data_IF_341881661747
#
_entry.id   IF_341881661747
#
_cell.length_a   1.000
_cell.length_b   1.000
_cell.length_c   1.000
_cell.angle_alpha   90.00
_cell.angle_beta   90.00
_cell.angle_gamma   90.00
#
_symmetry.space_group_name_H-M   'P 1'
#
loop_
_entity.id
_entity.type
_entity.pdbx_description
1 polymer ?
#
# COMPACT_ATOMS: atom_id res chain seq x y z
N UNK A 1 17.41 6.18 -71.76
CA UNK A 1 16.40 7.60 -71.08
C UNK A 1 17.15 7.63 -69.95
N UNK A 2 17.98 8.70 -69.02
CA UNK A 2 18.61 8.54 -67.88
C UNK A 2 18.18 9.63 -66.65
N UNK A 3 17.91 8.71 -65.59
CA UNK A 3 17.03 9.62 -64.75
C UNK A 3 18.28 10.53 -63.80
N UNK A 4 18.31 11.37 -63.30
CA UNK A 4 19.08 12.64 -63.15
C UNK A 4 18.64 12.63 -61.71
N UNK A 5 19.05 12.22 -60.55
CA UNK A 5 19.10 11.59 -58.95
C UNK A 5 18.86 13.30 -58.10
N UNK A 6 19.49 14.04 -58.79
CA UNK A 6 19.59 15.58 -57.43
C UNK A 6 18.33 16.58 -58.28
N UNK A 7 17.37 16.42 -58.30
CA UNK A 7 16.35 17.65 -58.09
C UNK A 7 15.50 17.27 -56.37
N UNK A 8 16.06 18.37 -55.83
CA UNK A 8 15.37 18.36 -54.27
C UNK A 8 13.83 19.43 -54.79
N UNK A 9 12.69 18.21 -54.50
CA UNK A 9 11.39 19.04 -54.95
C UNK A 9 11.13 18.87 -52.66
N UNK A 10 11.47 20.03 -51.92
CA UNK A 10 10.75 20.03 -51.16
C UNK A 10 10.46 21.40 -51.03
N UNK A 11 9.09 21.86 -50.81
CA UNK A 11 8.04 22.79 -50.66
C UNK A 11 6.48 22.38 -50.63
N UNK A 12 6.26 21.93 -49.69
CA UNK A 12 5.02 21.04 -49.52
C UNK A 12 4.20 22.08 -48.40
N UNK A 13 3.38 23.22 -49.71
CA UNK A 13 2.94 24.11 -49.10
C UNK A 13 1.99 23.88 -48.12
N UNK A 14 2.06 23.97 -46.65
CA UNK A 14 0.84 23.79 -46.00
C UNK A 14 -0.38 24.02 -46.14
N UNK A 15 -1.71 23.94 -46.02
CA UNK A 15 -2.71 24.20 -46.22
C UNK A 15 -3.03 25.75 -44.90
N UNK A 16 -3.35 27.03 -45.42
CA UNK A 16 -3.47 27.78 -44.43
C UNK A 16 -4.20 28.25 -43.54
N UNK A 17 -3.68 28.73 -42.21
CA UNK A 17 -4.42 28.23 -40.78
C UNK A 17 -5.46 28.17 -40.59
N UNK A 18 -6.19 27.59 -40.51
CA UNK A 18 -7.80 27.68 -40.76
C UNK A 18 -8.53 28.95 -39.65
N UNK A 19 -8.77 29.41 -39.93
CA UNK A 19 -9.49 30.66 -38.87
C UNK A 19 -10.62 30.50 -38.05
N UNK A 20 -10.08 29.55 -36.75
CA UNK A 20 -10.68 29.83 -35.83
C UNK A 20 -12.25 29.99 -35.03
N UNK A 21 -13.32 29.97 -35.96
CA UNK A 21 -14.89 29.69 -35.35
C UNK A 21 -15.10 28.51 -35.36
N UNK A 22 -14.49 27.28 -36.05
CA UNK A 22 -15.60 26.18 -36.02
C UNK A 22 -14.50 25.35 -35.26
N UNK A 23 -13.59 25.41 -34.47
CA UNK A 23 -12.77 24.61 -33.55
C UNK A 23 -12.81 24.06 -32.30
N UNK A 24 -13.46 24.93 -31.97
CA UNK A 24 -14.58 24.38 -30.57
C UNK A 24 -15.38 22.80 -30.79
N UNK A 25 -15.96 22.93 -32.00
CA UNK A 25 -16.65 21.81 -31.54
C UNK A 25 -15.49 20.31 -32.01
N UNK A 26 -14.46 20.49 -32.86
CA UNK A 26 -13.49 19.34 -33.15
C UNK A 26 -13.02 18.97 -31.56
N UNK A 27 -12.30 20.18 -31.31
CA UNK A 27 -11.36 19.32 -30.66
C UNK A 27 -12.33 18.71 -29.03
N UNK A 28 -13.29 19.00 -29.11
CA UNK A 28 -14.24 18.43 -28.43
C UNK A 28 -14.59 16.82 -28.58
N UNK A 29 -14.78 16.88 -30.31
CA UNK A 29 -15.24 15.47 -30.23
C UNK A 29 -14.16 14.70 -30.65
N UNK A 30 -12.87 15.16 -30.63
CA UNK A 30 -11.45 14.17 -30.53
C UNK A 30 -11.41 14.04 -28.71
N UNK A 31 -10.98 14.95 -27.78
CA UNK A 31 -11.16 14.75 -26.27
C UNK A 31 -12.25 13.32 -25.65
N UNK A 32 -13.66 13.69 -26.51
CA UNK A 32 -14.91 13.03 -25.95
C UNK A 32 -14.31 11.30 -27.03
N UNK A 33 -14.05 11.21 -27.95
CA UNK A 33 -13.27 9.58 -28.93
C UNK A 33 -12.41 9.19 -27.69
N UNK A 34 -11.34 10.14 -27.35
CA UNK A 34 -10.36 10.04 -26.57
C UNK A 34 -10.74 9.28 -24.69
N UNK A 35 -11.94 9.30 -24.73
CA UNK A 35 -12.48 9.04 -23.58
C UNK A 35 -11.92 10.19 -22.10
N UNK A 36 -11.43 11.37 -22.81
CA UNK A 36 -11.23 12.45 -21.52
C UNK A 36 -12.70 12.37 -20.55
N UNK A 37 -12.00 12.79 -19.54
CA UNK A 37 -13.13 12.88 -17.68
C UNK A 37 -13.83 11.12 -17.68
N UNK A 38 -13.59 10.73 -18.90
CA UNK A 38 -14.13 9.29 -18.43
C UNK A 38 -12.64 8.70 -17.53
N UNK A 39 -13.35 7.55 -16.13
CA UNK A 39 -12.68 6.68 -15.42
C UNK A 39 -11.84 6.11 -15.92
N UNK A 40 -10.46 5.82 -15.26
CA UNK A 40 -9.85 5.16 -15.90
C UNK A 40 -9.18 3.84 -14.69
N UNK A 41 -9.21 2.47 -14.89
CA UNK A 41 -9.10 1.54 -14.28
C UNK A 41 -7.52 1.04 -14.26
N UNK A 42 -6.46 1.27 -12.91
CA UNK A 42 -5.38 1.10 -13.02
C UNK A 42 -5.13 -0.25 -12.13
N UNK A 43 -5.92 -1.33 -12.46
CA UNK A 43 -5.70 -2.62 -11.56
C UNK A 43 -5.40 -3.86 -12.32
N UNK A 44 -5.06 -4.13 -14.06
CA UNK A 44 -4.90 -5.12 -14.93
C UNK A 44 -3.36 -4.95 -15.48
N UNK A 45 -2.80 -6.21 -15.24
CA UNK A 45 -1.85 -6.67 -15.64
C UNK A 45 -1.41 -5.52 -17.21
N UNK A 46 -2.51 -5.69 -17.59
CA UNK A 46 -1.77 -5.41 -19.41
C UNK A 46 -2.35 -4.17 -19.63
N UNK A 47 -1.84 -3.18 -18.78
CA UNK A 47 -2.45 -1.71 -18.91
C UNK A 47 -4.01 -1.29 -18.08
N UNK A 48 -3.91 -0.02 -18.45
CA UNK A 48 -4.94 0.92 -17.96
C UNK A 48 -6.30 0.87 -18.62
N UNK A 49 -7.66 0.76 -18.56
CA UNK A 49 -8.42 0.05 -18.91
C UNK A 49 -9.59 1.34 -18.97
N UNK A 50 -10.07 2.25 -20.10
CA UNK A 50 -11.05 3.18 -20.27
C UNK A 50 -12.35 2.81 -19.81
N UNK A 51 -13.28 3.63 -18.77
CA UNK A 51 -14.83 3.09 -18.16
C UNK A 51 -15.30 3.19 -19.41
N UNK A 52 -16.24 2.96 -19.29
CA UNK A 52 -17.16 3.25 -20.66
C UNK A 52 -18.69 4.45 -20.20
N UNK A 53 -18.41 5.07 -18.77
CA UNK A 53 -18.87 6.41 -18.10
C UNK A 53 -18.09 7.22 -17.83
N UNK A 54 -18.72 8.21 -18.46
CA UNK A 54 -17.94 9.96 -17.75
C UNK A 54 -18.15 9.87 -16.59
N UNK A 55 -16.71 10.26 -15.63
CA UNK A 55 -16.72 10.33 -14.14
C UNK A 55 -16.93 12.27 -13.57
N UNK A 56 -16.82 12.55 -14.50
CA UNK A 56 -16.64 14.35 -14.82
C UNK A 56 -16.76 14.48 -15.79
N UNK A 57 -17.42 16.15 -15.65
CA UNK A 57 -17.52 17.29 -16.49
C UNK A 57 -17.29 18.54 -15.96
N UNK A 58 -17.07 19.59 -17.12
CA UNK A 58 -16.78 20.86 -16.47
C UNK A 58 -17.54 21.41 -15.85
N UNK A 59 -17.05 22.44 -14.84
CA UNK A 59 -18.00 23.48 -14.31
C UNK A 59 -18.07 24.48 -14.83
N UNK A 60 -19.58 24.95 -15.04
CA UNK A 60 -20.21 26.19 -15.76
C UNK A 60 -18.97 26.89 -15.73
N UNK A 61 -19.20 27.31 -17.02
CA UNK A 61 -17.65 28.59 -17.29
C UNK A 61 -16.16 28.18 -16.96
N UNK A 62 -16.00 26.87 -16.96
CA UNK A 62 -14.48 26.26 -17.27
C UNK A 62 -14.13 26.27 -18.29
N UNK A 63 -12.48 26.67 -18.22
CA UNK A 63 -12.07 26.45 -19.60
C UNK A 63 -10.93 25.87 -19.67
N UNK A 64 -10.65 24.74 -20.52
CA UNK A 64 -9.82 23.79 -21.22
C UNK A 64 -8.71 24.30 -21.46
N UNK A 65 -7.47 24.24 -20.72
CA UNK A 65 -6.25 24.35 -21.18
C UNK A 65 -5.51 23.60 -22.55
N UNK A 66 -5.46 24.26 -23.98
CA UNK A 66 -5.27 23.40 -24.62
C UNK A 66 -4.09 23.75 -25.56
N UNK A 67 -2.94 22.94 -25.71
CA UNK A 67 -1.66 23.86 -26.25
C UNK A 67 -1.30 22.66 -27.43
N UNK A 68 -1.65 22.97 -28.41
CA UNK A 68 -0.75 22.75 -29.90
C UNK A 68 0.89 22.37 -29.78
N UNK A 69 1.60 21.98 -29.77
CA UNK A 69 2.54 21.06 -29.80
C UNK A 69 3.03 20.72 -30.80
N UNK A 70 4.47 20.32 -31.24
CA UNK A 70 4.89 19.52 -32.41
C UNK A 70 6.41 18.43 -31.42
N UNK A 71 6.24 18.71 -30.07
CA UNK A 71 7.72 18.29 -29.35
C UNK A 71 7.67 16.92 -30.24
N UNK A 72 8.48 15.97 -30.32
CA UNK A 72 9.50 14.74 -30.14
C UNK A 72 10.16 14.63 -29.10
N UNK A 73 9.73 14.09 -28.63
CA UNK A 73 10.24 13.11 -27.43
C UNK A 73 11.06 12.19 -27.27
N UNK A 74 12.31 11.20 -27.34
CA UNK A 74 12.50 9.71 -26.50
C UNK A 74 13.26 9.96 -25.29
N UNK A 75 12.87 8.96 -24.66
CA UNK A 75 13.15 8.68 -23.21
C UNK A 75 13.06 7.37 -23.21
N UNK A 76 14.40 6.48 -22.09
CA UNK A 76 14.46 5.79 -21.58
C UNK A 76 13.81 5.42 -20.30
N UNK A 77 12.86 4.67 -20.15
CA UNK A 77 12.28 4.25 -18.64
C UNK A 77 12.56 2.86 -17.70
N UNK A 78 13.09 3.12 -16.91
CA UNK A 78 13.46 1.60 -15.90
C UNK A 78 12.20 1.14 -15.30
N UNK A 79 11.82 0.18 -15.43
CA UNK A 79 10.80 -0.01 -14.63
C UNK A 79 11.13 -1.69 -13.82
N UNK A 80 10.40 -1.69 -12.69
CA UNK A 80 10.62 -2.87 -11.72
C UNK A 80 9.64 -4.14 -11.23
N UNK A 81 8.27 -3.94 -12.25
CA UNK A 81 7.57 -4.34 -11.92
C UNK A 81 6.54 -4.67 -13.61
N UNK A 82 6.35 -6.10 -14.12
CA UNK A 82 5.60 -6.02 -15.57
C UNK A 82 4.40 -5.70 -15.46
N UNK A 83 3.57 -4.93 -14.38
CA UNK A 83 2.85 -4.21 -14.50
C UNK A 83 3.23 -2.61 -15.03
N UNK A 84 4.15 -1.93 -14.58
CA UNK A 84 5.11 -1.07 -14.54
C UNK A 84 5.27 -0.71 -16.03
N UNK A 85 5.53 -1.68 -16.36
CA UNK A 85 6.47 -2.08 -18.05
C UNK A 85 5.07 -2.06 -18.93
N UNK A 86 4.21 -2.92 -18.66
CA UNK A 86 3.16 -2.84 -19.54
C UNK A 86 2.57 -1.35 -19.36
N UNK A 87 2.25 -0.71 -18.41
CA UNK A 87 1.55 0.86 -18.61
C UNK A 87 3.12 1.63 -19.38
N UNK A 88 3.89 2.27 -19.15
CA UNK A 88 4.95 2.86 -19.96
C UNK A 88 5.09 1.89 -21.58
N UNK A 89 4.97 0.67 -21.69
CA UNK A 89 4.98 0.77 -23.34
C UNK A 89 3.71 1.01 -23.92
N UNK A 90 2.69 1.66 -22.92
CA UNK A 90 1.50 1.73 -23.19
C UNK A 90 1.17 3.61 -23.58
N UNK A 91 2.16 4.33 -23.16
CA UNK A 91 2.65 5.71 -23.26
C UNK A 91 2.60 6.36 -21.86
N UNK A 92 2.18 5.37 -20.67
CA UNK A 92 2.16 6.49 -19.43
C UNK A 92 3.38 6.74 -19.01
N UNK A 93 3.26 7.91 -17.86
CA UNK A 93 4.31 8.36 -16.98
C UNK A 93 4.25 7.62 -15.63
N UNK A 94 5.53 7.36 -15.44
CA UNK A 94 5.86 7.23 -14.10
C UNK A 94 5.10 7.44 -13.19
N UNK A 95 5.00 8.86 -13.10
CA UNK A 95 4.07 9.65 -12.06
C UNK A 95 2.69 9.26 -11.79
N UNK A 96 2.66 8.89 -13.59
CA UNK A 96 0.95 8.47 -13.37
C UNK A 96 0.84 7.33 -12.71
N UNK A 97 1.50 5.91 -12.75
CA UNK A 97 2.18 5.15 -12.82
C UNK A 97 1.59 4.81 -10.96
N UNK A 98 2.55 5.53 -10.51
CA UNK A 98 2.87 5.58 -8.88
C UNK A 98 1.72 6.08 -8.16
N UNK A 99 0.79 6.90 -9.22
CA UNK A 99 -0.58 7.57 -8.43
C UNK A 99 -2.08 6.38 -8.23
N UNK A 100 -1.91 5.58 -8.12
CA UNK A 100 -1.87 3.72 -7.48
C UNK A 100 -3.01 4.90 -6.34
N UNK A 101 -4.76 4.55 -6.18
CA UNK A 101 -5.73 4.99 -5.28
C UNK A 101 -5.47 3.24 -4.46
N UNK A 102 -6.01 3.67 -2.99
CA UNK A 102 -5.94 2.27 -2.26
C UNK A 102 -6.84 1.54 -2.64
N UNK A 103 -8.43 2.10 -3.14
CA UNK A 103 -9.11 0.53 -3.64
C UNK A 103 -7.95 0.07 -5.08
N UNK A 104 -7.27 0.76 -5.84
CA UNK A 104 -6.89 0.23 -7.11
C UNK A 104 -5.75 -0.60 -6.41
N UNK A 105 -4.82 -0.47 -5.61
CA UNK A 105 -4.37 -1.51 -4.46
C UNK A 105 -4.82 -2.60 -3.79
N UNK A 106 -6.09 -2.63 -3.34
CA UNK A 106 -7.15 -3.70 -2.63
C UNK A 106 -7.59 -4.25 -4.14
N UNK A 107 -7.79 -3.62 -5.32
CA UNK A 107 -8.16 -5.11 -6.14
C UNK A 107 -7.35 -5.41 -6.41
N UNK A 108 -5.58 -4.95 -6.72
CA UNK A 108 -4.49 -5.86 -7.51
C UNK A 108 -4.19 -7.19 -6.30
N UNK A 109 -4.60 -6.88 -5.25
CA UNK A 109 -4.53 -7.65 -4.47
C UNK A 109 -5.02 -8.51 -4.04
N UNK A 110 -6.59 -8.62 -4.17
CA UNK A 110 -7.47 -9.76 -3.99
C UNK A 110 -7.67 -10.15 -5.75
N UNK A 111 -7.39 -9.59 -6.95
CA UNK A 111 -7.16 -10.55 -7.79
C UNK A 111 -5.86 -11.45 -7.98
N UNK A 112 -5.16 -11.49 -7.03
CA UNK A 112 -3.90 -12.05 -7.14
C UNK A 112 -2.85 -12.31 -8.32
N UNK A 113 -3.30 -11.36 -9.35
CA UNK A 113 -2.51 -11.41 -10.56
C UNK A 113 -1.14 -11.26 -10.45
N UNK A 114 -0.10 -12.01 -11.52
CA UNK A 114 1.23 -12.65 -11.56
C UNK A 114 1.55 -11.21 -11.93
N UNK A 115 2.35 -10.27 -10.37
CA UNK A 115 2.81 -9.33 -11.15
C UNK A 115 4.61 -9.80 -11.21
N UNK A 116 5.07 -10.04 -12.04
CA UNK A 116 6.47 -10.73 -11.48
C UNK A 116 7.48 -9.32 -11.55
N UNK A 117 8.26 -9.56 -10.62
CA UNK A 117 9.20 -8.71 -10.76
C UNK A 117 10.89 -8.94 -11.08
N UNK A 118 11.15 -8.05 -11.66
CA UNK A 118 12.60 -7.60 -12.78
C UNK A 118 12.90 -6.55 -13.44
N UNK A 119 13.85 -6.26 -13.72
CA UNK A 119 14.24 -5.12 -14.56
C UNK A 119 14.02 -5.21 -15.77
N UNK A 120 12.74 -4.18 -16.47
CA UNK A 120 12.41 -4.03 -17.98
C UNK A 120 13.39 -2.52 -18.24
N UNK A 121 13.59 -2.77 -19.51
CA UNK A 121 13.84 -1.32 -19.79
C UNK A 121 12.82 -0.74 -21.02
N UNK A 122 12.13 0.31 -20.87
CA UNK A 122 11.58 0.70 -21.74
C UNK A 122 11.60 2.14 -22.91
N UNK A 123 12.39 1.96 -24.45
CA UNK A 123 12.46 3.37 -25.12
C UNK A 123 10.84 3.28 -25.87
N UNK A 124 11.13 4.94 -25.23
CA UNK A 124 9.42 5.22 -25.62
C UNK A 124 10.01 6.44 -26.46
N UNK A 125 9.40 6.61 -28.21
CA UNK A 125 9.68 7.64 -28.78
C UNK A 125 8.15 8.57 -28.85
N UNK A 126 8.36 9.63 -28.36
CA UNK A 126 6.40 10.20 -28.45
C UNK A 126 6.45 11.53 -29.52
N UNK A 127 5.55 11.56 -30.67
CA UNK A 127 5.49 12.77 -31.23
C UNK A 127 4.10 13.08 -30.73
N UNK A 128 4.52 14.49 -29.73
CA UNK A 128 2.87 15.20 -29.46
C UNK A 128 2.96 16.17 -29.93
N UNK A 129 1.12 15.93 -30.14
CA UNK A 129 0.08 16.72 -31.08
C UNK A 129 -0.19 17.92 -30.29
N UNK A 130 -1.11 17.52 -29.28
CA UNK A 130 -2.05 18.37 -28.21
C UNK A 130 -1.32 17.41 -27.11
N UNK A 131 -1.67 19.10 -25.92
CA UNK A 131 -1.42 18.29 -25.15
C UNK A 131 -2.92 19.45 -24.01
N UNK A 132 -3.68 18.80 -23.29
CA UNK A 132 -4.23 19.32 -22.61
C UNK A 132 -4.90 19.12 -21.06
N UNK A 133 -5.01 20.16 -20.25
CA UNK A 133 -4.72 20.29 -18.81
C UNK A 133 -6.24 20.80 -18.50
N UNK A 134 -6.39 20.32 -17.43
CA UNK A 134 -7.43 20.79 -16.71
C UNK A 134 -6.98 20.87 -15.36
N UNK A 135 -7.71 21.99 -14.67
CA UNK A 135 -7.04 21.86 -13.09
C UNK A 135 -9.05 21.50 -12.43
N UNK A 136 -8.21 20.89 -11.14
CA UNK A 136 -8.99 19.78 -10.47
C UNK A 136 -10.62 20.76 -10.29
N UNK A 137 -10.49 22.13 -9.71
CA UNK A 137 -11.30 22.99 -9.11
C UNK A 137 -12.40 23.40 -10.76
N UNK A 138 -11.85 23.36 -11.74
CA UNK A 138 -12.54 23.06 -13.05
C UNK A 138 -13.51 22.02 -13.20
N UNK A 139 -13.23 21.53 -12.63
CA UNK A 139 -13.89 19.51 -12.80
C UNK A 139 -15.62 19.57 -11.89
N UNK A 140 -16.32 19.06 -11.88
CA UNK A 140 -16.89 18.46 -11.28
C UNK A 140 -17.78 17.24 -11.35
N UNK A 141 -18.12 15.93 -10.09
CA UNK A 141 -18.54 14.86 -10.70
C UNK A 141 -19.49 15.17 -11.65
N UNK A 142 -20.09 14.04 -12.57
CA UNK A 142 -21.22 13.92 -13.28
C UNK A 142 -21.81 13.14 -12.10
N UNK A 143 -23.61 13.95 -12.13
CA UNK A 143 -24.55 13.80 -10.96
C UNK A 143 -24.86 11.78 -10.75
N UNK A 144 -24.68 11.38 -12.16
CA UNK A 144 -24.79 10.06 -12.19
C UNK A 144 -23.76 9.30 -11.02
N UNK A 145 -22.44 9.58 -11.33
CA UNK A 145 -21.42 9.17 -10.82
C UNK A 145 -21.76 9.45 -9.29
N UNK A 146 -21.87 11.00 -8.99
CA UNK A 146 -21.99 11.14 -7.25
C UNK A 146 -23.04 10.31 -6.77
N UNK A 147 -24.54 10.21 -7.30
CA UNK A 147 -25.40 9.36 -6.96
C UNK A 147 -24.96 8.29 -6.24
N UNK A 148 -23.77 7.29 -7.33
CA UNK A 148 -23.65 6.45 -7.39
C UNK A 148 -22.90 6.10 -5.87
N UNK A 149 -21.49 6.73 -5.72
CA UNK A 149 -21.01 7.05 -4.74
C UNK A 149 -21.75 7.09 -3.48
N UNK A 150 -22.64 8.14 -3.14
CA UNK A 150 -23.63 8.96 -2.39
C UNK A 150 -24.35 7.18 -1.94
N UNK A 151 -24.94 6.73 -2.74
CA UNK A 151 -25.81 5.46 -2.50
C UNK A 151 -24.62 4.13 -1.99
N UNK A 152 -23.51 4.05 -2.32
CA UNK A 152 -22.50 3.20 -1.73
C UNK A 152 -22.31 3.94 -0.45
N UNK A 153 -22.07 5.00 0.14
CA UNK A 153 -21.89 5.63 1.42
C UNK A 153 -23.18 5.39 2.52
N UNK A 154 -23.98 5.27 1.74
CA UNK A 154 -25.39 5.36 2.59
C UNK A 154 -26.02 3.20 3.34
N UNK A 155 -24.99 2.32 2.79
CA UNK A 155 -24.96 1.02 3.34
C UNK A 155 -24.89 1.37 4.85
N UNK A 156 -25.74 0.24 5.29
CA UNK A 156 -25.79 -0.14 6.57
C UNK A 156 -24.58 0.06 7.42
N UNK A 157 -23.54 -0.99 7.04
CA UNK A 157 -22.75 -1.37 7.89
C UNK A 157 -21.32 -1.24 6.81
N UNK A 158 -20.09 -0.93 7.37
CA UNK A 158 -18.80 0.00 7.06
C UNK A 158 -18.63 -1.25 6.11
N UNK A 159 -18.45 -2.72 6.55
CA UNK A 159 -18.73 -3.29 5.07
C UNK A 159 -19.00 -3.48 3.41
N UNK A 160 -19.97 -3.07 3.58
CA UNK A 160 -21.52 -3.36 2.88
C UNK A 160 -21.10 -1.70 2.25
N UNK A 161 -21.10 -0.59 2.85
CA UNK A 161 -19.87 0.59 2.27
C UNK A 161 -19.06 0.52 1.45
N UNK A 162 -17.66 -0.47 2.21
CA UNK A 162 -16.73 -0.80 1.57
C UNK A 162 -16.71 -1.75 -0.06
N UNK A 163 -17.58 -2.20 0.90
CA UNK A 163 -17.80 -3.63 -1.00
C UNK A 163 -19.02 -2.64 -1.94
N UNK A 164 -19.68 -1.40 -1.69
CA UNK A 164 -20.23 -0.84 -2.95
C UNK A 164 -19.42 -0.03 -3.18
N UNK A 165 -18.89 0.70 -2.65
CA UNK A 165 -17.68 1.81 -3.13
C UNK A 165 -16.65 0.92 -4.20
N UNK A 166 -16.64 -0.05 -4.06
CA UNK A 166 -15.31 -1.18 -4.34
C UNK A 166 -16.20 -1.37 -5.96
N UNK A 167 -17.51 -2.15 -6.03
CA UNK A 167 -18.24 -1.74 -6.92
C UNK A 167 -18.54 -0.71 -7.95
N UNK A 168 -18.73 0.18 -7.54
CA UNK A 168 -18.90 1.78 -7.61
C UNK A 168 -17.56 2.06 -8.52
N UNK A 169 -16.55 2.14 -8.21
CA UNK A 169 -15.14 2.22 -8.89
C UNK A 169 -14.73 0.80 -9.59
N UNK A 170 -15.31 -0.21 -9.48
CA UNK A 170 -14.95 -1.20 -10.66
C UNK A 170 -15.91 -0.71 -11.52
N UNK A 171 -16.96 -0.57 -11.50
CA UNK A 171 -17.52 0.55 -12.84
C UNK A 171 -17.60 1.58 -13.02
N UNK A 172 -17.11 2.65 -12.64
CA UNK A 172 -17.03 4.07 -13.27
C UNK A 172 -15.39 4.19 -12.99
N UNK A 173 -14.59 3.56 -12.80
CA UNK A 173 -13.04 3.88 -13.05
C UNK A 173 -12.54 4.45 -11.49
N UNK A 174 -10.99 4.56 -11.58
CA UNK A 174 -10.58 4.52 -10.14
C UNK A 174 -10.34 6.06 -10.18
N UNK A 175 -9.45 6.31 -11.08
CA UNK A 175 -9.08 8.01 -11.31
C UNK A 175 -9.77 8.69 -12.57
N UNK A 176 -9.46 9.31 -13.28
CA UNK A 176 -9.84 10.60 -14.17
C UNK A 176 -8.46 11.76 -14.68
N UNK A 177 -7.93 11.30 -15.87
CA UNK A 177 -6.88 12.44 -16.17
C UNK A 177 -7.05 13.64 -16.15
N UNK A 178 -6.33 14.51 -15.35
CA UNK A 178 -6.55 15.92 -15.66
C UNK A 178 -5.13 16.74 -16.66
N UNK A 179 -4.55 15.77 -16.60
CA UNK A 179 -2.89 16.20 -17.86
C UNK A 179 -3.27 15.12 -18.91
N UNK A 180 -3.28 15.37 -20.26
CA UNK A 180 -3.46 14.16 -21.50
C UNK A 180 -2.37 14.71 -22.80
N UNK A 181 -1.64 13.85 -23.10
CA UNK A 181 -1.22 14.17 -24.12
C UNK A 181 -1.63 13.60 -24.97
N UNK A 182 -1.73 13.84 -26.56
CA UNK A 182 -2.26 12.84 -27.22
C UNK A 182 -1.22 13.18 -28.44
N UNK A 183 -1.26 12.29 -29.53
CA UNK A 183 -0.39 12.00 -30.54
C UNK A 183 -0.03 10.87 -30.91
N UNK A 184 1.48 10.71 -30.91
CA UNK A 184 1.97 8.84 -31.37
C UNK A 184 2.80 8.92 -30.95
N UNK A 185 2.92 7.38 -30.42
CA UNK A 185 3.73 6.75 -29.67
C UNK A 185 4.82 5.66 -30.48
N UNK A 186 5.86 5.22 -30.22
CA UNK A 186 6.36 4.16 -30.35
C UNK A 186 7.56 3.56 -29.31
N UNK A 187 7.02 2.66 -28.69
CA UNK A 187 7.55 1.55 -27.43
C UNK A 187 8.21 0.78 -28.21
N UNK A 188 9.29 0.34 -27.61
CA UNK A 188 10.10 -1.04 -27.21
C UNK A 188 10.65 -1.43 -26.09
N UNK A 189 10.37 -2.51 -25.67
CA UNK A 189 10.72 -3.13 -24.64
C UNK A 189 11.70 -4.36 -24.35
N UNK A 190 12.41 -4.38 -23.62
CA UNK A 190 13.44 -5.53 -23.49
C UNK A 190 13.55 -5.49 -21.78
N UNK A 191 14.43 -6.50 -21.25
CA UNK A 191 15.13 -6.79 -20.23
C UNK A 191 16.26 -6.57 -20.37
N UNK A 192 17.33 -5.83 -21.70
CA UNK A 192 18.22 -5.62 -21.37
C UNK A 192 18.21 -4.81 -22.47
N UNK A 193 19.03 -3.25 -21.74
CA UNK A 193 19.37 -2.12 -22.07
C UNK A 193 20.16 -2.29 -23.64
N UNK A 194 21.00 -2.88 -23.88
CA UNK A 194 21.61 -3.06 -25.17
C UNK A 194 20.78 -3.76 -26.56
N UNK A 195 19.70 -4.45 -26.25
CA UNK A 195 18.64 -4.46 -26.71
C UNK A 195 17.85 -3.56 -27.79
N UNK A 196 17.75 -2.59 -27.01
CA UNK A 196 16.85 -1.27 -27.26
C UNK A 196 17.51 -0.05 -27.95
N UNK A 197 18.77 -0.83 -28.96
CA UNK A 197 18.92 -0.14 -30.03
C UNK A 197 18.14 -0.14 -31.30
N UNK A 198 17.47 1.20 -31.27
CA UNK A 198 16.87 1.43 -32.54
C UNK A 198 17.81 1.58 -33.65
N UNK A 199 17.14 0.93 -35.27
CA UNK A 199 18.16 0.29 -36.00
C UNK A 199 18.95 2.06 -36.57
N UNK A 200 20.38 2.27 -36.96
CA UNK A 200 21.01 3.44 -36.77
C UNK A 200 21.16 3.52 -38.31
N UNK A 201 19.94 3.11 -38.99
CA UNK A 201 19.27 3.75 -39.67
C UNK A 201 19.61 5.29 -39.92
N UNK A 202 20.47 5.83 -40.64
CA UNK A 202 20.93 7.58 -39.75
C UNK A 202 19.40 8.56 -39.93
N UNK A 203 19.78 9.59 -39.23
CA UNK A 203 19.06 10.66 -38.61
C UNK A 203 17.98 11.03 -39.69
N UNK A 204 18.27 10.59 -40.42
CA UNK A 204 17.12 11.31 -42.07
C UNK A 204 16.26 10.13 -42.19
N UNK A 205 14.55 10.71 -41.61
CA UNK A 205 13.21 9.88 -42.24
C UNK A 205 12.33 9.88 -40.93
N UNK A 206 12.91 9.94 -39.93
CA UNK A 206 11.73 9.40 -38.93
C UNK A 206 11.23 11.01 -38.45
N UNK A 207 11.80 11.84 -39.41
CA UNK A 207 10.70 13.44 -39.11
C UNK A 207 9.61 13.40 -40.41
N UNK A 208 9.85 12.43 -41.40
CA UNK A 208 8.85 11.87 -42.18
C UNK A 208 7.30 11.69 -41.30
N UNK A 209 6.43 12.83 -41.20
CA UNK A 209 5.14 12.98 -40.68
C UNK A 209 4.63 11.56 -41.67
N UNK A 210 5.08 11.54 -42.92
CA UNK A 210 4.22 10.13 -43.65
C UNK A 210 4.52 8.79 -43.26
N UNK A 211 5.41 8.30 -42.41
CA UNK A 211 5.69 7.11 -41.88
C UNK A 211 4.83 7.17 -40.50
N UNK A 212 4.76 8.47 -39.89
CA UNK A 212 3.93 8.56 -38.44
C UNK A 212 2.81 8.49 -38.64
N UNK A 213 2.20 8.97 -39.84
CA UNK A 213 0.84 8.94 -40.21
C UNK A 213 -0.16 7.71 -40.48
N UNK A 214 0.93 6.87 -40.94
CA UNK A 214 0.29 5.03 -41.59
C UNK A 214 0.13 4.52 -40.01
N UNK A 215 0.79 5.01 -38.75
CA UNK A 215 0.77 4.64 -37.53
C UNK A 215 -0.75 5.05 -36.81
N UNK A 216 -2.15 3.99 -37.07
CA UNK A 216 -3.21 4.92 -36.60
C UNK A 216 -3.15 4.44 -35.08
N UNK A 217 -2.35 4.64 -34.05
CA UNK A 217 -3.03 4.44 -32.62
C UNK A 217 -2.69 5.86 -32.08
N UNK A 218 -3.75 6.54 -31.82
CA UNK A 218 -3.74 7.94 -30.89
C UNK A 218 -3.42 7.56 -29.01
N UNK A 219 -2.49 6.74 -28.70
CA UNK A 219 -1.90 6.63 -27.36
C UNK A 219 -1.85 7.64 -27.38
N UNK A 220 -2.69 7.89 -25.71
CA UNK A 220 -3.07 8.66 -24.29
C UNK A 220 -2.00 8.37 -23.26
N UNK A 221 -1.00 9.52 -23.11
CA UNK A 221 -0.38 10.11 -21.91
C UNK A 221 -0.79 10.40 -21.25
N UNK A 222 -1.51 9.48 -20.30
CA UNK A 222 -2.64 10.84 -18.69
C UNK A 222 -1.36 10.48 -17.87
N UNK A 223 -1.44 11.98 -17.15
CA UNK A 223 -1.09 12.08 -15.91
C UNK A 223 -2.06 12.16 -14.90
N UNK A 224 -2.38 11.25 -14.22
CA UNK A 224 -3.55 11.44 -13.24
C UNK A 224 -3.40 11.87 -11.64
N UNK A 225 -3.95 12.50 -11.23
CA UNK A 225 -4.25 12.53 -10.00
C UNK A 225 -5.87 12.35 -9.35
N UNK A 226 -6.23 11.37 -8.50
CA UNK A 226 -7.36 10.75 -7.78
C UNK A 226 -7.69 11.19 -6.33
N UNK A 227 -6.41 12.26 -6.11
CA UNK A 227 -6.69 12.22 -4.57
C UNK A 227 -6.75 13.07 -4.04
N UNK A 228 -8.11 13.97 -4.96
CA UNK A 228 -8.49 15.19 -4.36
C UNK A 228 -10.15 15.72 -4.38
N UNK A 229 -10.66 14.58 -5.27
CA UNK A 229 -11.89 14.75 -5.46
C UNK A 229 -12.43 14.04 -4.16
N UNK A 230 -11.88 13.02 -3.55
CA UNK A 230 -12.20 12.72 -2.05
C UNK A 230 -11.93 13.44 -0.76
N UNK A 231 -11.00 14.05 -1.26
CA UNK A 231 -10.70 15.30 0.15
C UNK A 231 -11.44 16.56 0.36
N UNK A 232 -12.66 16.93 -0.75
CA UNK A 232 -13.90 17.90 -0.83
C UNK A 232 -15.26 16.82 0.28
N UNK A 233 -14.84 15.67 0.72
CA UNK A 233 -16.32 14.95 1.59
C UNK A 233 -15.41 15.68 3.26
N UNK A 234 -14.72 17.33 3.16
CA UNK A 234 -13.75 17.32 4.12
C UNK A 234 -14.81 18.37 5.23
N UNK A 235 -16.09 18.27 5.23
CA UNK A 235 -17.05 18.24 6.29
C UNK A 235 -16.65 17.40 7.53
N UNK A 236 -16.24 15.95 7.14
CA UNK A 236 -15.84 15.13 8.26
C UNK A 236 -14.12 15.30 8.66
N UNK A 237 -13.41 16.06 8.02
CA UNK A 237 -12.08 16.27 8.73
C UNK A 237 -12.12 16.78 10.09
N UNK A 238 -12.56 17.37 10.56
CA UNK A 238 -12.51 17.67 11.86
C UNK A 238 -12.14 16.72 12.94
N UNK A 239 -12.93 15.37 12.58
CA UNK A 239 -12.52 14.63 13.11
C UNK A 239 -11.67 13.25 13.41
N UNK A 240 -10.51 13.43 11.69
CA UNK A 240 -9.64 12.30 11.59
C UNK A 240 -8.49 12.84 11.29
N UNK A 241 -7.59 12.96 11.80
CA UNK A 241 -6.00 12.89 10.96
C UNK A 241 -5.37 11.52 10.71
N UNK A 242 -4.93 11.85 9.62
CA UNK A 242 -3.84 10.56 8.66
C UNK A 242 -2.55 11.45 9.25
N UNK A 243 -1.52 10.00 9.13
CA UNK A 243 -0.37 10.42 9.57
C UNK A 243 0.62 9.33 8.68
N UNK A 244 1.18 10.17 8.33
CA UNK A 244 2.29 9.21 7.64
C UNK A 244 3.72 9.47 7.18
N UNK A 245 4.61 8.27 7.40
CA UNK A 245 5.94 8.07 7.55
C UNK A 245 6.93 7.57 6.33
N UNK A 246 5.99 7.59 4.80
CA UNK A 246 6.32 7.15 3.63
C UNK A 246 7.75 8.39 3.32
N UNK A 247 7.86 9.73 3.66
CA UNK A 247 8.92 10.03 3.15
C UNK A 247 9.59 9.70 4.15
N UNK A 248 10.26 8.54 5.15
CA UNK A 248 11.32 8.14 5.67
C UNK A 248 11.06 6.44 5.22
N UNK A 249 10.70 5.98 4.45
CA UNK A 249 10.24 4.61 4.22
C UNK A 249 12.19 4.52 3.75
N UNK A 250 13.27 5.10 3.53
CA UNK A 250 14.24 4.98 2.79
C UNK A 250 15.43 4.75 4.20
N UNK A 251 14.78 5.25 5.39
CA UNK A 251 15.27 5.36 6.52
C UNK A 251 14.86 4.31 7.47
N UNK A 252 15.94 3.91 8.34
CA UNK A 252 15.74 2.68 9.51
C UNK A 252 15.63 3.03 10.40
N UNK A 253 14.64 2.61 11.19
CA UNK A 253 14.03 2.96 12.51
C UNK A 253 15.23 2.55 13.45
N UNK A 254 15.41 3.42 14.68
CA UNK A 254 16.35 3.14 15.64
C UNK A 254 15.87 2.87 16.89
N UNK A 255 15.01 3.41 17.05
CA UNK A 255 14.12 3.25 18.19
C UNK A 255 12.89 4.02 18.05
N UNK A 256 11.55 3.45 18.82
CA UNK A 256 10.28 3.48 18.92
C UNK A 256 9.77 4.47 20.34
N UNK A 257 9.36 5.85 20.44
CA UNK A 257 8.49 5.63 21.96
C UNK A 257 7.16 5.66 21.31
N UNK A 258 6.40 5.17 22.87
CA UNK A 258 5.42 4.48 23.04
C UNK A 258 4.98 5.63 24.25
N UNK A 259 3.72 6.15 23.95
CA UNK A 259 3.33 6.82 25.07
C UNK A 259 1.65 6.00 25.51
N UNK A 260 1.50 5.95 26.59
CA UNK A 260 -0.11 5.16 26.69
C UNK A 260 -0.38 5.09 27.82
N UNK A 261 -1.65 5.09 28.01
CA UNK A 261 -2.52 4.87 29.29
C UNK A 261 -3.48 3.70 29.41
N UNK A 262 -4.73 3.63 29.41
CA UNK A 262 -5.98 2.76 29.16
C UNK A 262 -5.56 2.66 27.40
N UNK A 263 -4.90 3.19 26.78
CA UNK A 263 -5.04 3.74 25.31
C UNK A 263 -3.28 4.01 24.59
N UNK A 264 -3.39 3.94 23.41
CA UNK A 264 -1.89 4.43 22.84
C UNK A 264 -2.36 5.79 22.82
N UNK A 265 -1.42 6.39 22.98
CA UNK A 265 -1.79 8.31 23.20
C UNK A 265 -0.47 8.67 21.98
N UNK A 266 0.49 8.12 22.13
CA UNK A 266 1.69 9.01 20.95
C UNK A 266 2.51 7.87 20.83
N UNK A 267 2.40 7.44 19.33
CA UNK A 267 3.98 7.31 19.06
C UNK A 267 4.82 8.17 17.79
N UNK A 268 5.86 7.48 18.18
CA UNK A 268 7.11 8.63 17.58
C UNK A 268 8.31 7.30 16.91
N UNK A 269 8.53 7.27 15.91
CA UNK A 269 9.92 6.84 15.58
C UNK A 269 11.17 7.75 15.47
N UNK A 270 11.97 7.26 15.78
CA UNK A 270 13.62 7.62 15.96
C UNK A 270 14.24 6.86 14.67
N UNK A 271 15.05 7.39 14.17
CA UNK A 271 15.66 7.01 12.42
C UNK A 271 17.02 6.50 13.16
N UNK A 272 18.35 5.95 12.23
CA UNK A 272 19.40 6.24 12.45
C UNK A 272 20.20 7.22 12.22
N UNK A 273 19.62 8.35 11.39
CA UNK A 273 20.08 9.20 11.04
C UNK A 273 19.84 10.25 12.40
N UNK A 274 18.96 9.98 13.24
CA UNK A 274 18.63 10.72 14.26
C UNK A 274 17.14 11.92 14.05
N UNK A 275 17.13 11.53 12.99
CA UNK A 275 15.85 12.16 12.59
C UNK A 275 14.41 11.65 13.38
N UNK A 276 13.25 12.18 13.25
CA UNK A 276 12.27 11.69 14.47
C UNK A 276 10.82 12.20 13.32
N UNK A 277 10.37 11.09 13.25
CA UNK A 277 9.06 10.98 12.82
C UNK A 277 8.33 12.14 12.94
N UNK A 278 6.87 12.28 12.24
CA UNK A 278 6.24 13.13 13.07
C UNK A 278 5.52 12.78 14.25
N UNK A 279 4.75 14.01 14.97
CA UNK A 279 4.59 13.27 16.67
C UNK A 279 2.92 12.46 16.11
N UNK A 280 2.85 11.41 15.88
CA UNK A 280 1.42 10.60 15.75
C UNK A 280 0.42 10.89 16.71
N UNK A 281 -0.37 11.32 16.65
CA UNK A 281 -1.33 11.37 17.65
C UNK A 281 -1.30 12.59 18.49
N UNK A 282 -1.65 12.73 20.00
CA UNK A 282 -0.66 13.59 21.33
C UNK A 282 -1.59 14.81 21.94
N UNK A 283 -2.94 14.77 21.86
CA UNK A 283 -4.17 15.51 23.01
C UNK A 283 -3.89 14.74 24.41
N UNK A 284 -3.49 13.12 24.59
CA UNK A 284 -3.74 13.02 25.82
C UNK A 284 -2.61 13.36 26.20
N UNK A 285 -2.63 13.54 28.29
CA UNK A 285 -1.83 14.37 28.79
C UNK A 285 -1.54 13.87 30.18
N UNK A 286 -1.34 12.12 30.18
CA UNK A 286 -1.36 11.73 31.22
C UNK A 286 -0.72 10.32 31.20
N UNK A 287 -0.63 9.91 30.14
CA UNK A 287 0.78 8.51 29.82
C UNK A 287 2.25 8.59 30.29
N UNK A 288 2.84 8.07 30.50
CA UNK A 288 4.00 7.76 30.67
C UNK A 288 4.80 7.39 29.51
N UNK A 289 5.99 8.02 28.97
CA UNK A 289 6.96 7.83 27.67
C UNK A 289 7.95 6.44 27.44
N UNK A 290 7.66 5.56 27.27
CA UNK A 290 9.10 4.46 27.07
C UNK A 290 8.95 4.34 25.61
N UNK A 291 10.75 4.23 25.81
CA UNK A 291 11.68 4.12 24.34
C UNK A 291 12.21 2.46 24.06
N UNK A 292 11.94 2.18 23.38
CA UNK A 292 11.98 0.63 22.45
C UNK A 292 13.79 1.19 21.86
N UNK A 293 14.58 0.45 22.17
CA UNK A 293 15.73 0.91 21.53
C UNK A 293 16.44 0.05 20.90
N UNK A 294 16.40 -0.38 19.29
CA UNK A 294 17.13 -0.94 18.77
C UNK A 294 18.45 -1.23 18.58
N UNK A 295 19.25 -2.61 18.81
CA UNK A 295 20.58 -3.01 18.15
C UNK A 295 20.77 -2.35 16.99
N UNK A 296 22.38 -2.11 16.83
CA UNK A 296 22.95 -2.23 15.33
C UNK A 296 22.52 -3.02 14.57
N UNK A 297 21.99 -3.19 13.12
CA UNK A 297 21.76 -4.03 12.52
C UNK A 297 20.22 -4.69 13.10
N UNK A 298 19.59 -4.25 13.89
CA UNK A 298 18.26 -5.08 14.82
C UNK A 298 17.05 -3.96 13.79
N UNK A 299 16.04 -4.93 13.28
CA UNK A 299 14.88 -4.00 12.61
C UNK A 299 13.65 -4.95 13.16
N UNK A 300 12.55 -3.55 13.25
CA UNK A 300 11.36 -4.27 13.69
C UNK A 300 10.90 -5.15 12.43
N UNK A 301 10.56 -6.44 12.82
CA UNK A 301 9.81 -7.40 11.83
C UNK A 301 8.28 -7.70 12.09
N UNK A 302 8.03 -7.69 13.23
CA UNK A 302 6.34 -7.92 13.59
C UNK A 302 5.98 -6.78 14.48
N UNK A 303 4.57 -6.92 14.35
CA UNK A 303 3.68 -5.78 15.04
C UNK A 303 2.99 -6.28 15.29
N UNK A 304 2.74 -6.64 16.71
CA UNK A 304 1.15 -6.86 17.53
C UNK A 304 0.59 -5.78 18.18
N UNK A 305 -0.40 -5.89 17.43
CA UNK A 305 -1.89 -4.62 17.70
C UNK A 305 -3.14 -4.89 18.15
N UNK A 306 -2.86 -4.89 19.50
CA UNK A 306 -4.56 -4.73 20.69
C UNK A 306 -5.52 -4.13 19.81
N UNK A 307 -6.55 -4.07 19.48
CA UNK A 307 -8.00 -3.00 18.73
C UNK A 307 -9.13 -3.88 19.86
N UNK A 308 -9.75 -2.61 20.78
CA UNK A 308 -11.17 -3.30 21.39
C UNK A 308 -12.22 -1.75 20.95
N UNK A 309 -13.31 -1.90 20.42
CA UNK A 309 -14.04 -1.67 19.71
C UNK A 309 -12.94 -0.77 18.73
N UNK A 310 -13.47 0.44 18.30
CA UNK A 310 -12.77 1.54 17.10
C UNK A 310 -11.61 1.68 17.56
N UNK A 311 -10.82 1.27 18.86
CA UNK A 311 -9.37 2.24 19.14
C UNK A 311 -8.27 1.38 19.35
N UNK A 312 -7.08 1.52 18.91
CA UNK A 312 -6.28 0.86 19.20
C UNK A 312 -5.86 0.84 20.61
N UNK A 313 -5.51 -0.06 21.84
CA UNK A 313 -5.19 -0.63 22.97
C UNK A 313 -4.32 -0.64 23.28
N UNK A 314 -3.14 -1.31 22.29
CA UNK A 314 -1.88 -1.73 22.72
C UNK A 314 -0.95 -2.30 21.54
N UNK A 315 0.18 -1.79 21.86
CA UNK A 315 1.60 -2.54 21.00
C UNK A 315 2.50 -3.43 21.16
N UNK A 316 3.13 -4.45 20.91
CA UNK A 316 4.06 -5.27 21.33
C UNK A 316 4.75 -5.13 19.40
N UNK A 317 6.66 -5.12 20.03
CA UNK A 317 6.87 -5.37 19.03
C UNK A 317 7.73 -6.09 18.69
N UNK A 318 8.16 -6.95 17.51
CA UNK A 318 9.10 -8.16 17.66
C UNK A 318 10.33 -7.56 16.45
N UNK A 319 11.74 -8.32 16.86
CA UNK A 319 12.65 -7.39 16.23
C UNK A 319 13.05 -8.92 15.64
N UNK A 320 13.90 -8.92 14.32
CA UNK A 320 14.53 -9.82 13.63
C UNK A 320 15.68 -10.52 14.43
N UNK A 321 16.16 -10.06 15.57
CA UNK A 321 16.81 -10.97 16.51
C UNK A 321 16.04 -11.54 17.24
N UNK A 322 14.96 -11.15 17.27
CA UNK A 322 13.95 -12.03 18.22
C UNK A 322 13.26 -11.60 19.45
N UNK A 323 14.01 -10.23 19.59
CA UNK A 323 14.11 -9.63 20.66
C UNK A 323 12.30 -8.81 20.80
N UNK A 324 11.49 -8.94 22.28
CA UNK A 324 10.39 -8.74 22.08
C UNK A 324 10.21 -7.45 22.92
N UNK A 325 9.90 -6.28 22.64
CA UNK A 325 9.46 -5.18 23.13
C UNK A 325 8.77 -5.48 24.94
N UNK A 326 8.64 -4.63 25.75
CA UNK A 326 7.52 -4.74 26.63
C UNK A 326 6.27 -4.70 25.85
N UNK A 327 4.88 -5.39 26.49
CA UNK A 327 3.43 -4.88 25.78
C UNK A 327 3.33 -3.60 26.31
N UNK A 328 2.58 -2.63 25.39
CA UNK A 328 2.45 -1.36 25.81
C UNK A 328 1.20 -1.06 25.59
N UNK A 329 0.38 -0.52 26.55
CA UNK A 329 -1.31 0.11 26.27
C UNK A 329 -1.94 -1.04 27.01
N UNK A 330 -3.43 -0.81 27.25
CA UNK A 330 -3.88 -2.30 27.54
C UNK A 330 -4.19 -3.11 26.06
N UNK A 331 -3.93 -4.72 27.09
CA UNK A 331 -4.13 -5.81 26.38
C UNK A 331 -5.64 -6.25 25.56
N UNK A 332 -6.68 -5.24 25.67
CA UNK A 332 -7.84 -5.22 25.77
C UNK A 332 -8.18 -5.84 24.03
N UNK A 333 -9.08 -6.87 23.96
CA UNK A 333 -9.51 -7.12 22.48
C UNK A 333 -8.52 -8.20 21.92
N UNK A 334 -8.46 -8.96 20.80
CA UNK A 334 -7.72 -9.61 20.37
C UNK A 334 -7.03 -9.40 19.21
N UNK A 335 -5.61 -9.36 19.40
CA UNK A 335 -4.64 -9.32 18.94
C UNK A 335 -4.46 -9.56 17.30
N UNK A 336 -4.18 -8.52 16.23
CA UNK A 336 -3.72 -8.78 14.83
C UNK A 336 -2.44 -8.40 14.78
N UNK A 337 -1.46 -9.24 13.77
CA UNK A 337 -0.36 -9.26 13.68
C UNK A 337 -0.21 -8.59 12.30
N UNK A 338 0.59 -7.33 12.54
CA UNK A 338 1.12 -6.60 11.03
C UNK A 338 2.44 -6.94 10.50
N UNK A 339 2.67 -7.75 10.14
CA UNK A 339 4.01 -8.16 9.26
C UNK A 339 4.04 -7.97 7.53
N UNK A 340 5.82 -8.13 7.26
CA UNK A 340 5.71 -8.35 5.71
C UNK A 340 6.71 -9.25 5.52
N UNK A 341 6.45 -10.03 5.24
CA UNK A 341 7.65 -11.28 4.00
C UNK A 341 8.90 -10.69 3.91
N UNK A 342 9.76 -11.40 4.45
CA UNK A 342 11.11 -10.40 3.90
C UNK A 342 11.07 -8.94 4.20
N UNK A 343 10.40 -8.73 4.89
CA UNK A 343 9.97 -6.92 5.09
C UNK A 343 10.37 -6.70 6.36
N UNK A 344 11.13 -5.16 6.52
CA UNK A 344 10.90 -4.93 7.40
C UNK A 344 10.50 -3.43 7.67
N UNK A 345 9.87 -2.84 9.21
CA UNK A 345 9.03 -1.70 9.55
C UNK A 345 9.82 -0.69 9.62
N UNK A 346 9.82 0.29 8.31
CA UNK A 346 10.47 1.60 7.94
C UNK A 346 9.53 2.84 8.69
N UNK A 347 8.08 2.72 8.55
CA UNK A 347 7.55 3.70 9.49
C UNK A 347 6.01 3.12 9.74
N UNK A 348 5.16 4.20 10.07
CA UNK A 348 3.55 3.54 10.38
C UNK A 348 2.88 4.68 9.46
N UNK A 349 1.52 4.35 9.33
CA UNK A 349 0.24 5.14 8.60
C UNK A 349 -0.56 4.91 9.68
N UNK A 350 -1.15 6.25 10.95
CA UNK A 350 -1.52 6.29 11.67
C UNK A 350 -2.71 7.09 11.13
N UNK A 351 -3.67 6.40 11.38
CA UNK A 351 -5.33 7.05 11.56
C UNK A 351 -5.62 6.79 13.30
N UNK A 352 -6.25 8.73 13.32
CA UNK A 352 -6.83 9.22 14.45
C UNK A 352 -8.25 9.73 14.32
N UNK A 353 -8.46 9.51 15.72
CA UNK A 353 -10.11 10.16 16.02
C UNK A 353 -10.00 11.11 17.07
N UNK A 354 -11.06 11.86 17.16
CA UNK A 354 -11.68 12.27 18.31
C UNK A 354 -12.35 11.74 19.30
N UNK A 355 -11.62 11.04 20.32
CA UNK A 355 -12.29 10.51 21.67
C UNK A 355 -13.41 11.40 22.17
N UNK A 356 -14.32 11.11 22.99
CA UNK A 356 -15.17 12.41 23.74
C UNK A 356 -14.49 12.59 24.83
N UNK A 357 -13.70 12.02 25.42
CA UNK A 357 -12.94 12.09 26.98
C UNK A 357 -11.35 11.97 27.05
N UNK A 358 -11.02 11.78 25.92
CA UNK A 358 -9.24 11.72 25.75
C UNK A 358 -9.03 12.40 24.81
N UNK A 359 -9.48 13.09 23.80
CA UNK A 359 -9.30 14.07 22.42
C UNK A 359 -8.81 12.89 21.63
N UNK A 360 -7.90 13.15 20.51
CA UNK A 360 -7.05 12.50 19.57
C UNK A 360 -6.75 11.19 19.98
N UNK A 361 -7.07 10.46 19.55
CA UNK A 361 -6.62 8.74 19.73
C UNK A 361 -6.81 8.34 18.47
N UNK A 362 -5.75 6.90 18.47
CA UNK A 362 -5.55 6.24 17.66
C UNK A 362 -6.72 5.45 17.19
N UNK A 363 -7.03 5.65 15.76
CA UNK A 363 -8.34 4.19 15.46
C UNK A 363 -8.12 2.91 14.65
N UNK A 364 -6.20 3.47 13.77
CA UNK A 364 -6.41 2.46 13.16
C UNK A 364 -4.75 2.93 12.87
N UNK A 365 -3.87 1.71 12.49
CA UNK A 365 -2.37 1.47 12.43
C UNK A 365 -1.95 0.51 11.37
N UNK A 366 -0.79 1.01 10.33
CA UNK A 366 -0.19 0.20 9.27
C UNK A 366 1.05 0.35 9.44
N UNK A 367 1.61 -0.68 9.42
CA UNK A 367 3.05 -0.49 9.34
C UNK A 367 3.47 -0.47 7.32
N UNK A 368 4.45 0.68 7.27
CA UNK A 368 5.24 0.88 6.60
C UNK A 368 6.63 0.15 5.89
N UNK A 369 6.09 -1.23 5.36
CA UNK A 369 7.33 -2.14 5.18
C UNK A 369 8.56 -2.19 4.05
N UNK A 370 9.92 -2.27 4.47
CA UNK A 370 10.76 -2.43 3.03
C UNK A 370 11.31 -4.04 3.28
N UNK A 371 12.15 -3.72 2.07
CA UNK A 371 12.62 -5.32 1.54
C UNK A 371 13.81 -5.62 1.14
N UNK A 372 14.64 -4.21 1.17
CA UNK A 372 15.99 -4.42 0.84
C UNK A 372 17.44 -4.16 1.65
N UNK A 373 16.69 -4.29 3.24
CA UNK A 373 17.29 -4.13 4.52
C UNK A 373 18.14 -5.18 4.78
N UNK A 374 17.60 -6.41 4.77
CA UNK A 374 17.37 -7.84 5.01
C UNK A 374 17.40 -9.01 3.81
N UNK A 375 18.11 -9.85 3.46
CA UNK A 375 17.69 -10.92 2.27
C UNK A 375 16.36 -11.66 3.14
N UNK A 376 16.68 -12.34 4.13
CA UNK A 376 15.66 -12.78 5.31
C UNK A 376 15.17 -12.46 6.91
N UNK A 377 14.13 -12.60 7.20
CA UNK A 377 14.12 -12.02 8.79
C UNK A 377 13.76 -13.62 9.17
N UNK A 378 14.59 -14.08 10.56
CA UNK A 378 14.66 -15.37 11.24
C UNK A 378 12.89 -15.09 11.45
N UNK A 379 12.42 -16.75 11.36
CA UNK A 379 11.27 -17.09 11.90
C UNK A 379 10.34 -16.31 11.07
N UNK A 380 10.21 -15.94 10.02
CA UNK A 380 8.97 -15.22 9.15
C UNK A 380 8.25 -16.21 8.76
N UNK A 381 8.69 -17.68 8.33
CA UNK A 381 7.48 -18.22 8.27
C UNK A 381 6.84 -18.54 9.52
N UNK A 382 6.69 -18.33 10.90
CA UNK A 382 6.20 -18.82 11.59
C UNK A 382 4.43 -18.68 11.28
N UNK A 383 3.84 -19.85 11.91
CA UNK A 383 2.49 -19.17 11.50
C UNK A 383 2.15 -19.10 13.16
N UNK A 384 0.76 -18.21 12.93
CA UNK A 384 0.14 -17.78 13.85
C UNK A 384 -1.46 -18.72 13.63
N UNK A 385 -1.69 -19.26 14.62
CA UNK A 385 -3.10 -19.36 14.60
C UNK A 385 -3.97 -18.58 15.09
N UNK A 386 -4.89 -18.99 14.97
CA UNK A 386 -6.23 -17.50 15.48
C UNK A 386 -5.93 -17.25 17.02
N UNK A 387 -6.90 -16.56 17.06
CA UNK A 387 -6.46 -16.68 19.01
C UNK A 387 -8.15 -16.60 19.03
N UNK A 388 -8.29 -17.47 20.00
CA UNK A 388 -9.46 -18.20 20.39
C UNK A 388 -9.64 -17.61 22.00
N UNK A 389 -10.82 -17.69 22.32
CA UNK A 389 -11.19 -17.28 23.98
C UNK A 389 -12.10 -15.89 24.02
N UNK A 390 -11.49 -15.15 24.87
CA UNK A 390 -11.83 -14.09 25.62
C UNK A 390 -11.03 -12.50 25.07
N UNK A 391 -11.47 -11.17 25.21
CA UNK A 391 -10.92 -10.39 25.21
C UNK A 391 -10.56 -9.53 26.21
N UNK A 392 -10.72 -10.57 27.83
CA UNK A 392 -10.43 -9.93 28.92
C UNK A 392 -9.32 -10.66 29.50
N UNK A 393 -8.26 -10.28 30.13
CA UNK A 393 -7.03 -11.11 30.72
C UNK A 393 -5.87 -9.62 30.32
N UNK A 394 -5.01 -10.54 30.70
CA UNK A 394 -3.70 -9.43 30.63
C UNK A 394 -3.19 -10.52 29.85
N UNK A 395 -2.74 -9.77 28.52
CA UNK A 395 -1.87 -10.72 27.48
C UNK A 395 -0.65 -11.30 28.00
N UNK A 396 0.14 -11.91 27.03
CA UNK A 396 1.46 -12.91 27.55
C UNK A 396 1.54 -13.51 26.07
N UNK A 397 3.19 -12.95 25.96
CA UNK A 397 3.67 -13.81 24.37
C UNK A 397 4.71 -14.47 25.31
N UNK A 398 5.16 -15.62 25.30
CA UNK A 398 6.25 -16.82 25.85
C UNK A 398 7.86 -16.37 24.61
N UNK A 399 7.10 -15.93 23.11
CA UNK A 399 8.26 -15.56 22.82
C UNK A 399 9.35 -14.54 22.74
N UNK A 400 9.04 -13.70 23.96
CA UNK A 400 10.10 -13.27 24.91
C UNK A 400 11.40 -13.95 25.28
N UNK A 401 11.25 -15.09 25.86
CA UNK A 401 11.91 -16.27 26.59
C UNK A 401 12.76 -17.36 26.09
N UNK A 402 11.82 -17.52 24.37
CA UNK A 402 12.22 -18.59 23.14
C UNK A 402 13.18 -17.36 21.88
N UNK A 403 13.07 -16.01 21.98
CA UNK A 403 13.33 -15.40 21.03
C UNK A 403 13.35 -16.06 19.49
N UNK A 404 14.19 -15.79 18.70
CA UNK A 404 14.87 -16.55 17.31
C UNK A 404 15.81 -17.74 17.71
N UNK A 405 16.15 -18.36 18.65
CA UNK A 405 16.43 -19.47 19.10
C UNK A 405 15.82 -21.20 18.45
N UNK A 406 17.17 -21.31 17.35
CA UNK A 406 16.42 -23.06 16.73
C UNK A 406 16.54 -24.04 17.68
N UNK A 407 17.58 -24.16 19.16
CA UNK A 407 18.05 -24.62 20.04
C UNK A 407 16.75 -25.01 21.08
N UNK A 408 15.86 -23.80 21.32
CA UNK A 408 14.96 -24.08 22.26
C UNK A 408 13.65 -24.67 21.70
N UNK A 409 13.70 -25.80 22.69
CA UNK A 409 11.65 -26.56 22.57
C UNK A 409 11.42 -27.08 23.88
N UNK A 410 9.95 -26.99 23.38
CA UNK A 410 8.94 -27.43 24.76
C UNK A 410 9.45 -28.89 25.34
N UNK A 411 9.09 -29.23 26.59
CA UNK A 411 9.44 -30.34 26.76
C UNK A 411 8.50 -30.33 27.90
N UNK A 412 7.67 -29.86 28.42
CA UNK A 412 6.39 -30.02 28.75
C UNK A 412 5.51 -28.59 28.92
N UNK A 413 3.63 -28.99 29.20
CA UNK A 413 2.99 -28.03 29.55
C UNK A 413 2.24 -28.55 31.00
N UNK A 414 2.12 -27.54 31.94
CA UNK A 414 1.54 -27.95 33.05
C UNK A 414 -0.06 -26.95 32.46
N UNK A 415 -1.35 -27.50 32.95
CA UNK A 415 -2.28 -27.03 32.58
C UNK A 415 -2.71 -26.86 33.84
N UNK A 416 -3.95 -26.03 34.92
CA UNK A 416 -4.59 -26.64 35.89
C UNK A 416 -6.00 -25.89 35.86
N UNK A 417 -6.52 -26.93 36.25
CA UNK A 417 -8.47 -26.87 35.94
C UNK A 417 -9.20 -27.38 36.57
N UNK A 418 -10.57 -26.42 36.48
CA UNK A 418 -11.52 -27.01 37.84
C UNK A 418 -12.96 -27.20 36.23
N UNK A 419 -13.59 -26.22 36.84
CA UNK A 419 -14.78 -25.82 35.77
C UNK A 419 -14.13 -25.13 34.81
N UNK A 420 -12.82 -24.43 34.40
CA UNK A 420 -12.60 -24.22 33.29
C UNK A 420 -10.73 -24.12 33.45
N UNK A 421 -10.40 -23.41 32.23
CA UNK A 421 -8.84 -23.77 32.52
C UNK A 421 -8.45 -22.89 33.58
N UNK A 422 -7.34 -22.52 34.52
CA UNK A 422 -7.24 -21.54 35.21
C UNK A 422 -5.76 -21.01 35.21
N UNK A 423 -4.96 -21.92 34.31
CA UNK A 423 -3.60 -21.39 34.30
C UNK A 423 -3.03 -22.50 33.16
N UNK A 424 -2.07 -21.77 32.75
CA UNK A 424 -0.85 -22.71 31.79
C UNK A 424 0.40 -22.50 31.81
N UNK A 425 1.31 -23.08 31.57
CA UNK A 425 3.07 -22.86 32.10
C UNK A 425 3.49 -23.79 31.12
N UNK A 426 3.91 -23.60 30.45
CA UNK A 426 5.40 -24.35 29.57
C UNK A 426 6.64 -24.49 30.15
N UNK A 427 7.33 -25.69 29.70
CA UNK A 427 8.86 -25.74 30.04
C UNK A 427 9.54 -26.12 29.11
N UNK A 428 10.99 -25.78 29.00
CA UNK A 428 11.34 -25.44 27.61
C UNK A 428 12.78 -25.84 27.92
N UNK A 429 13.56 -26.52 26.77
CA UNK A 429 14.79 -26.79 26.83
C UNK A 429 15.46 -26.06 26.12
N UNK A 430 16.77 -25.12 26.24
CA UNK A 430 17.66 -24.91 25.39
C UNK A 430 19.38 -25.61 25.32
N UNK A 431 19.34 -26.13 24.12
CA UNK A 431 21.08 -26.67 23.72
C UNK A 431 22.34 -25.77 23.14
N UNK A 432 22.74 -25.37 24.18
CA UNK A 432 23.54 -24.10 23.98
C UNK A 432 25.15 -24.49 24.76
N UNK A 433 25.79 -25.02 23.14
CA UNK A 433 27.64 -25.53 23.22
C UNK A 433 27.25 -27.18 23.62
N UNK A 434 26.44 -27.86 23.75
CA UNK A 434 25.85 -29.51 24.10
C UNK A 434 25.75 -29.72 25.24
N UNK A 435 24.76 -28.59 25.71
CA UNK A 435 24.72 -28.79 27.40
C UNK A 435 23.17 -27.96 27.66
N UNK A 436 22.54 -28.82 27.94
CA UNK A 436 20.71 -28.51 28.25
C UNK A 436 20.26 -27.65 29.37
N UNK A 437 19.37 -26.72 29.01
CA UNK A 437 19.47 -25.61 29.60
C UNK A 437 17.78 -25.58 30.02
N UNK A 438 17.27 -26.13 31.21
CA UNK A 438 15.78 -26.06 31.63
C UNK A 438 15.21 -25.07 32.32
N UNK A 439 14.35 -24.46 31.39
CA UNK A 439 13.79 -23.56 32.01
C UNK A 439 12.09 -23.40 31.86
N UNK A 440 11.19 -22.54 32.92
CA UNK A 440 10.06 -22.59 32.67
C UNK A 440 9.78 -20.99 32.49
N UNK A 441 8.55 -20.87 32.00
CA UNK A 441 7.94 -19.94 31.89
C UNK A 441 6.92 -18.56 32.94
N UNK A 442 6.93 -18.06 33.38
CA UNK A 442 5.77 -17.63 34.26
C UNK A 442 4.40 -18.50 34.03
N UNK A 443 3.50 -18.65 34.72
CA UNK A 443 2.31 -19.21 34.74
C UNK A 443 1.42 -18.16 34.71
N UNK A 444 0.62 -18.38 33.64
CA UNK A 444 -0.19 -17.42 33.07
C UNK A 444 -1.62 -18.21 33.41
N UNK A 445 -1.96 -17.05 34.61
CA UNK A 445 -3.94 -17.04 35.06
C UNK A 445 -3.20 -17.36 36.39
N UNK A 446 -4.09 -17.90 37.40
CA UNK A 446 -4.31 -18.29 38.44
C UNK A 446 -4.16 -19.29 39.44
N UNK A 447 -4.11 -19.38 40.75
CA UNK A 447 -3.79 -20.72 41.37
C UNK A 447 -4.67 -21.90 41.80
N UNK A 448 -5.72 -21.57 40.97
CA UNK A 448 -7.07 -22.21 40.92
C UNK A 448 -6.99 -23.74 40.50
N UNK A 449 -7.61 -24.53 40.18
CA UNK A 449 -8.01 -26.14 39.64
C UNK A 449 -6.47 -27.04 40.11
N UNK A 450 -6.78 -28.40 39.74
CA UNK A 450 -5.87 -29.23 39.92
C UNK A 450 -4.94 -29.45 38.72
N UNK A 451 -3.65 -29.12 38.95
CA UNK A 451 -2.27 -29.46 38.20
C UNK A 451 -2.40 -30.87 37.31
N UNK A 452 -2.65 -30.57 35.87
CA UNK A 452 -2.47 -31.75 34.87
C UNK A 452 -1.00 -31.62 33.83
N UNK A 453 -0.13 -32.33 33.93
CA UNK A 453 0.88 -32.20 32.98
C UNK A 453 1.33 -33.36 32.30
N UNK A 454 1.85 -32.74 30.67
CA UNK A 454 1.86 -33.16 29.95
C UNK A 454 3.01 -33.21 29.41
N UNK A 455 3.72 -34.32 29.53
CA UNK A 455 5.31 -34.74 29.12
C UNK A 455 5.61 -35.14 27.43
N UNK A 456 6.61 -34.20 26.88
CA UNK A 456 6.79 -34.56 26.07
C UNK A 456 8.27 -35.57 25.72
N UNK A 457 7.84 -37.21 24.75
CA UNK A 457 9.22 -37.29 24.65
C UNK A 457 10.39 -36.79 23.72
N UNK A 458 11.83 -37.60 23.88
CA UNK A 458 12.47 -36.74 22.74
C UNK A 458 11.87 -36.81 21.01
N UNK A 459 12.19 -35.64 20.66
CA UNK A 459 11.65 -35.86 19.07
C UNK A 459 9.76 -35.42 19.21
N UNK A 460 9.06 -35.26 20.08
CA UNK A 460 7.88 -34.98 20.23
C UNK A 460 7.49 -33.44 20.25
N UNK A 461 6.39 -33.10 19.65
CA UNK A 461 6.63 -31.95 19.41
C UNK A 461 4.84 -31.29 19.26
N UNK A 462 4.42 -30.53 19.80
CA UNK A 462 2.84 -29.93 19.84
C UNK A 462 2.50 -29.55 18.10
N UNK A 463 2.13 -30.22 18.31
CA UNK A 463 1.62 -29.48 16.53
C UNK A 463 0.09 -28.84 15.99
N UNK A 464 -0.78 -29.34 17.33
CA UNK A 464 -2.03 -28.40 17.51
C UNK A 464 -2.62 -28.28 18.62
N UNK A 465 -3.41 -27.24 18.94
CA UNK A 465 -4.07 -27.14 20.15
C UNK A 465 -5.72 -27.07 19.85
N UNK A 466 -6.33 -27.57 20.66
CA UNK A 466 -7.98 -27.78 20.17
C UNK A 466 -8.47 -27.45 21.61
N UNK A 467 -9.66 -26.93 21.81
CA UNK A 467 -10.18 -26.70 22.69
C UNK A 467 -11.94 -26.22 23.10
N UNK A 468 -12.28 -25.83 23.78
CA UNK A 468 -14.09 -25.04 24.19
C UNK A 468 -13.57 -23.91 24.93
N UNK A 469 -14.14 -22.80 24.82
CA UNK A 469 -14.21 -21.71 25.46
C UNK A 469 -15.74 -21.06 25.38
N UNK A 470 -16.24 -20.78 26.64
CA UNK A 470 -17.01 -20.06 26.89
C UNK A 470 -17.46 -18.53 26.49
N UNK A 471 -18.51 -17.38 27.05
CA UNK A 471 -18.23 -16.14 26.30
C UNK A 471 -16.67 -15.52 27.30
N UNK A 472 -16.41 -16.00 28.11
CA UNK A 472 -15.47 -15.20 28.94
C UNK A 472 -13.83 -15.52 29.72
N UNK A 473 -13.94 -17.35 29.20
CA UNK A 473 -13.07 -18.28 29.72
C UNK A 473 -12.83 -19.23 28.96
N UNK A 474 -11.81 -20.07 28.57
CA UNK A 474 -11.59 -21.34 28.11
C UNK A 474 -11.75 -22.31 29.15
N UNK A 475 -13.03 -23.21 28.96
CA UNK A 475 -13.43 -24.18 29.70
C UNK A 475 -12.51 -25.62 29.73
N UNK A 476 -12.41 -25.64 28.79
CA UNK A 476 -11.31 -27.04 27.95
C UNK A 476 -10.34 -26.85 26.95
N UNK A 477 -8.98 -27.74 27.01
CA UNK A 477 -7.88 -27.14 26.03
C UNK A 477 -7.73 -28.73 25.83
#
# INVERSE_FOLDING_TARGET
MSFDPNTPTDNVVFPPECTNNQGESLNDSILQKAGWLHGLRMDDICGPRVSARQVASYVDGATVFIEYTNELSTETIVTSTKRETNYVHRGWSMGAIATVSPWTLSRIAARNQPNAEGTWYTKLTKAKRLKVEVKLEDLAGVPEFEAAIENALKQPTTFEKFQAIYRTLDRWGDVVPLEIEIGSSLAMTDTKIDHLQFPETGERNFNSTARLSAIKIADITVVVCVQQYIRDIDAYRYYHKTYDDNQHSLKTISSVMIRFSDFIELLTATYSDSTISSKHGGSGHVGTGHKFMLATDEHIAEMFIWRHDEWIRGFQFITSMGQCSPQYGTHDGLPTIARSRGGVLAGFLIHTRNHSQHGQMYSDVQGVWRHDLIPRVLKEDDVYSDYLGDSNGRAFNDRVLVGNSNSVRATSVEIRSGDCIDSIQFTYVDVIDGREYKFMTPRHGGPGGSPHQFVLEDGEHIVTVSGWHGEQRITQL
#
